data_IF_768587714646
#
_entry.id   IF_768587714646
#
_cell.length_a   1.000
_cell.length_b   1.000
_cell.length_c   1.000
_cell.angle_alpha   90.00
_cell.angle_beta   90.00
_cell.angle_gamma   90.00
#
_symmetry.space_group_name_H-M   'P 1'
#
loop_
_entity.id
_entity.type
_entity.pdbx_description
1 polymer ?
#
# COMPACT_ATOMS: atom_id res chain seq x y z
N UNK A 1 -49.09 -33.98 13.77
CA UNK A 1 -50.52 -32.71 13.06
C UNK A 1 -49.19 -32.68 12.66
N UNK A 2 -48.93 -32.42 10.88
CA UNK A 2 -49.36 -31.89 10.14
C UNK A 2 -50.17 -30.80 10.10
N UNK A 3 -49.79 -29.84 9.48
CA UNK A 3 -49.68 -29.25 8.00
C UNK A 3 -48.84 -28.92 7.16
N UNK A 4 -48.31 -29.04 6.05
CA UNK A 4 -47.09 -28.76 5.20
C UNK A 4 -47.77 -28.10 4.16
N UNK A 5 -47.29 -27.16 3.34
CA UNK A 5 -46.97 -26.47 2.17
C UNK A 5 -48.16 -24.93 2.62
N UNK A 6 -47.33 -24.16 1.67
CA UNK A 6 -47.88 -23.26 0.27
C UNK A 6 -46.70 -22.45 -0.56
N UNK A 7 -45.72 -23.48 -1.28
CA UNK A 7 -45.56 -23.08 -2.38
C UNK A 7 -46.29 -22.13 -3.44
N UNK A 8 -45.40 -21.19 -3.72
CA UNK A 8 -46.50 -20.34 -5.19
C UNK A 8 -46.48 -19.01 -5.47
N UNK A 9 -45.41 -18.53 -5.98
CA UNK A 9 -45.75 -17.40 -7.43
C UNK A 9 -43.95 -16.94 -7.51
N UNK A 10 -43.07 -18.17 -8.55
CA UNK A 10 -42.76 -17.69 -9.50
C UNK A 10 -43.41 -17.22 -10.89
N UNK A 11 -43.18 -15.54 -11.17
CA UNK A 11 -43.51 -15.49 -12.33
C UNK A 11 -42.87 -14.06 -12.31
N UNK A 12 -42.24 -13.88 -13.18
CA UNK A 12 -42.04 -12.66 -14.02
C UNK A 12 -41.66 -11.24 -13.76
N UNK A 13 -40.02 -11.73 -14.12
CA UNK A 13 -39.54 -10.03 -14.82
C UNK A 13 -38.70 -10.45 -15.83
N UNK A 14 -38.34 -9.59 -16.93
CA UNK A 14 -37.60 -9.47 -17.81
C UNK A 14 -36.07 -9.18 -17.81
N UNK A 15 -35.61 -10.45 -18.45
CA UNK A 15 -34.43 -10.20 -19.42
C UNK A 15 -34.34 -8.99 -20.11
N UNK A 16 -33.08 -8.03 -19.88
CA UNK A 16 -32.36 -7.16 -20.74
C UNK A 16 -30.99 -7.64 -20.70
N UNK A 17 -30.53 -8.73 -21.72
CA UNK A 17 -29.20 -9.03 -21.87
C UNK A 17 -28.98 -7.17 -23.26
N UNK A 18 -27.82 -7.04 -23.18
CA UNK A 18 -26.90 -6.28 -23.43
C UNK A 18 -25.86 -6.16 -23.42
N UNK A 19 -25.26 -7.44 -24.78
CA UNK A 19 -23.99 -7.96 -24.34
C UNK A 19 -23.15 -7.38 -25.60
N UNK A 20 -21.81 -6.46 -25.66
CA UNK A 20 -20.80 -6.27 -26.83
C UNK A 20 -19.74 -5.64 -25.07
N UNK A 21 -18.52 -7.24 -25.76
CA UNK A 21 -17.52 -7.10 -26.23
C UNK A 21 -16.63 -8.63 -26.41
N UNK A 22 -15.47 -9.10 -26.72
CA UNK A 22 -14.82 -8.47 -28.28
C UNK A 22 -14.29 -9.55 -28.53
N UNK A 23 -13.34 -9.81 -29.71
CA UNK A 23 -12.62 -11.36 -30.21
C UNK A 23 -10.94 -10.53 -29.25
N UNK A 24 -10.51 -11.37 -28.66
CA UNK A 24 -9.48 -12.14 -28.50
C UNK A 24 -8.73 -12.53 -29.80
N UNK A 25 -7.25 -12.13 -30.23
CA UNK A 25 -6.17 -12.79 -31.20
C UNK A 25 -5.40 -13.20 -30.35
N UNK A 26 -4.79 -14.64 -30.40
CA UNK A 26 -4.10 -15.40 -29.77
C UNK A 26 -2.91 -15.41 -30.75
N UNK A 27 -1.95 -15.94 -29.65
CA UNK A 27 -0.44 -16.77 -30.48
C UNK A 27 0.49 -16.30 -31.30
N UNK A 28 1.84 -16.11 -31.31
CA UNK A 28 2.86 -17.17 -30.58
C UNK A 28 4.23 -16.29 -31.10
N UNK A 29 5.05 -17.40 -29.91
CA UNK A 29 6.64 -17.34 -30.06
C UNK A 29 6.94 -17.72 -30.98
N UNK A 30 8.56 -17.50 -31.68
CA UNK A 30 9.31 -18.70 -32.38
C UNK A 30 10.39 -17.66 -32.29
N UNK A 31 11.77 -18.01 -31.86
CA UNK A 31 12.78 -19.24 -32.17
C UNK A 31 14.20 -18.45 -32.32
N UNK A 32 15.00 -18.55 -31.59
CA UNK A 32 16.68 -18.53 -31.50
C UNK A 32 16.72 -20.16 -31.72
N UNK A 33 18.19 -20.94 -32.45
CA UNK A 33 19.89 -19.86 -32.19
C UNK A 33 20.36 -19.92 -33.10
N UNK A 34 21.64 -19.76 -33.01
CA UNK A 34 22.40 -20.26 -33.98
C UNK A 34 24.47 -19.73 -33.07
N UNK A 35 24.51 -20.49 -32.61
CA UNK A 35 26.05 -21.11 -32.34
C UNK A 35 26.88 -20.94 -33.56
N UNK A 36 27.80 -20.29 -33.51
CA UNK A 36 29.36 -20.63 -33.94
C UNK A 36 30.46 -20.80 -33.39
N UNK A 37 31.17 -21.75 -33.18
CA UNK A 37 32.21 -22.00 -32.41
C UNK A 37 33.94 -21.35 -33.12
N UNK A 38 34.72 -21.43 -32.79
CA UNK A 38 36.00 -21.88 -32.45
C UNK A 38 36.83 -21.27 -34.18
N UNK A 39 37.84 -20.30 -33.80
CA UNK A 39 39.14 -20.90 -34.61
C UNK A 39 39.74 -20.29 -33.62
N UNK A 40 41.19 -21.41 -33.73
CA UNK A 40 41.95 -21.35 -33.36
C UNK A 40 44.07 -21.37 -33.64
N UNK A 41 44.98 -20.62 -33.45
CA UNK A 41 46.42 -20.11 -32.89
C UNK A 41 46.64 -19.58 -34.27
N UNK A 42 48.30 -18.92 -33.94
CA UNK A 42 49.06 -20.12 -33.03
C UNK A 42 50.54 -18.76 -32.64
N UNK A 43 50.68 -19.83 -31.63
CA UNK A 43 52.10 -19.06 -30.76
C UNK A 43 52.87 -18.30 -31.79
N UNK A 44 53.69 -17.56 -31.10
CA UNK A 44 55.27 -16.96 -31.46
C UNK A 44 56.12 -16.74 -30.49
N UNK A 45 56.82 -17.66 -31.04
CA UNK A 45 58.67 -17.87 -29.85
C UNK A 45 59.14 -16.49 -30.26
N UNK A 46 59.50 -16.00 -29.04
CA UNK A 46 60.78 -15.03 -29.03
C UNK A 46 61.68 -15.17 -27.82
N UNK A 47 62.98 -15.62 -28.16
CA UNK A 47 64.22 -15.74 -27.32
C UNK A 47 64.38 -14.32 -26.30
N UNK A 48 64.81 -14.53 -24.92
CA UNK A 48 65.17 -13.80 -24.21
C UNK A 48 66.67 -12.80 -24.75
N UNK A 49 66.29 -11.67 -25.05
CA UNK A 49 67.05 -10.42 -25.20
C UNK A 49 66.93 -10.07 -23.53
N UNK A 50 68.82 -9.79 -23.16
CA UNK A 50 68.88 -9.80 -21.66
C UNK A 50 69.40 -7.89 -21.83
N UNK A 51 68.59 -7.56 -20.70
CA UNK A 51 68.76 -6.09 -20.79
C UNK A 51 68.75 -5.88 -19.22
N UNK A 52 69.71 -4.90 -19.17
CA UNK A 52 70.41 -4.53 -17.56
C UNK A 52 69.78 -3.47 -17.22
N UNK A 53 69.46 -3.40 -15.62
CA UNK A 53 68.45 -3.66 -14.75
C UNK A 53 68.66 -1.70 -14.34
N UNK A 54 68.22 -0.59 -14.69
CA UNK A 54 68.81 0.44 -13.84
C UNK A 54 67.87 0.43 -12.40
N UNK A 55 69.06 0.92 -11.55
CA UNK A 55 68.54 1.26 -9.84
C UNK A 55 66.98 1.32 -9.72
N UNK A 56 66.09 0.23 -9.64
CA UNK A 56 64.86 0.48 -8.92
C UNK A 56 65.05 1.59 -8.05
N UNK A 57 64.16 2.62 -7.96
CA UNK A 57 63.54 3.19 -6.64
C UNK A 57 62.85 2.39 -5.80
N UNK A 58 62.94 2.91 -4.63
CA UNK A 58 61.93 2.29 -3.50
C UNK A 58 60.80 1.72 -3.85
N UNK A 59 59.84 0.68 -3.32
CA UNK A 59 58.84 0.70 -3.95
C UNK A 59 57.46 1.29 -3.23
N UNK A 60 58.06 1.65 -2.34
CA UNK A 60 56.79 2.69 -1.60
C UNK A 60 56.52 4.00 -1.98
N UNK A 61 57.17 4.60 -2.73
CA UNK A 61 57.39 6.07 -3.52
C UNK A 61 56.56 6.53 -4.34
N UNK A 62 56.25 5.50 -5.24
CA UNK A 62 55.74 5.90 -6.81
C UNK A 62 54.44 5.65 -7.32
N UNK A 63 53.46 4.68 -6.29
CA UNK A 63 52.32 4.51 -5.86
C UNK A 63 51.16 5.35 -5.79
N UNK A 64 51.40 6.05 -4.77
CA UNK A 64 50.45 6.90 -4.53
C UNK A 64 50.10 8.12 -4.48
N UNK A 65 50.24 8.57 -6.35
CA UNK A 65 50.06 9.70 -7.34
C UNK A 65 49.16 9.28 -8.44
N UNK A 66 49.04 7.70 -8.54
CA UNK A 66 47.60 7.38 -9.22
C UNK A 66 46.27 7.00 -9.02
N UNK A 67 46.14 7.36 -7.49
CA UNK A 67 44.49 7.01 -7.44
C UNK A 67 43.42 8.22 -7.30
N UNK A 68 42.49 8.31 -7.61
CA UNK A 68 41.85 9.06 -7.20
C UNK A 68 41.45 10.58 -6.35
N UNK A 69 41.19 11.16 -6.19
CA UNK A 69 40.94 11.62 -5.05
C UNK A 69 39.56 11.84 -3.81
N UNK A 70 38.70 11.25 -4.67
CA UNK A 70 37.40 10.68 -4.86
C UNK A 70 37.12 9.96 -3.41
N UNK A 71 36.47 9.67 -2.53
CA UNK A 71 36.20 8.50 -1.92
C UNK A 71 35.41 7.49 -2.27
N UNK A 72 34.77 8.08 -3.01
CA UNK A 72 33.36 7.09 -3.94
C UNK A 72 34.10 6.44 -4.54
N UNK A 73 34.83 7.32 -6.22
CA UNK A 73 35.32 6.77 -7.26
C UNK A 73 36.86 5.58 -6.50
N UNK A 74 37.20 5.42 -5.49
CA UNK A 74 37.93 4.52 -4.82
C UNK A 74 37.34 3.45 -4.48
N UNK A 75 36.45 3.44 -3.93
CA UNK A 75 35.92 2.26 -3.32
C UNK A 75 35.20 1.57 -4.90
N UNK A 76 34.55 2.17 -5.71
CA UNK A 76 34.12 2.04 -7.10
C UNK A 76 35.50 1.19 -7.62
N UNK A 77 36.56 1.47 -7.87
CA UNK A 77 38.02 1.73 -8.18
C UNK A 77 38.01 0.30 -7.33
N UNK A 78 38.26 -0.43 -6.36
CA UNK A 78 38.30 -1.62 -5.21
C UNK A 78 37.44 -2.29 -5.73
N UNK A 79 36.26 -1.92 -5.73
CA UNK A 79 35.27 -3.21 -6.24
C UNK A 79 35.68 -3.51 -7.24
N UNK A 80 35.74 -2.54 -8.76
CA UNK A 80 36.24 -3.56 -10.23
C UNK A 80 37.70 -4.54 -9.67
N UNK A 81 38.46 -3.68 -8.82
CA UNK A 81 40.15 -4.60 -8.09
C UNK A 81 39.59 -6.02 -8.45
N UNK A 82 38.41 -5.94 -7.32
CA UNK A 82 37.93 -7.21 -6.27
C UNK A 82 37.66 -8.35 -7.46
N UNK A 83 36.80 -7.81 -8.51
CA UNK A 83 35.91 -8.16 -9.21
C UNK A 83 36.95 -9.09 -10.33
N UNK A 84 38.43 -8.44 -10.60
CA UNK A 84 39.37 -8.97 -11.92
C UNK A 84 40.16 -9.10 -10.91
N UNK A 85 40.13 -9.85 -9.54
CA UNK A 85 41.29 -10.71 -8.36
C UNK A 85 42.48 -9.99 -8.38
N UNK A 86 42.46 -8.72 -8.57
CA UNK A 86 43.62 -8.00 -8.53
C UNK A 86 43.42 -7.50 -7.15
N UNK A 87 43.83 -7.75 -5.97
CA UNK A 87 43.76 -8.42 -5.08
C UNK A 87 45.09 -7.10 -3.94
N UNK A 88 46.05 -7.16 -4.75
CA UNK A 88 47.20 -6.14 -4.15
C UNK A 88 46.65 -4.47 -4.06
N UNK A 89 46.02 -4.18 -4.35
CA UNK A 89 46.07 -2.31 -5.03
C UNK A 89 44.75 -2.63 -4.39
N UNK A 90 43.39 -3.46 -3.54
CA UNK A 90 42.82 -3.39 -2.64
C UNK A 90 43.14 -2.37 -1.02
N UNK A 91 44.62 -2.71 -0.46
CA UNK A 91 45.06 -2.16 0.54
C UNK A 91 45.42 -0.62 0.52
N UNK A 92 46.18 -0.45 -0.71
CA UNK A 92 46.13 0.86 -1.11
C UNK A 92 45.67 1.69 -1.33
N UNK A 93 44.40 1.22 -2.18
CA UNK A 93 42.75 2.57 -2.37
C UNK A 93 42.38 2.76 -0.82
N UNK A 94 41.97 2.05 -0.27
CA UNK A 94 41.58 1.21 0.95
C UNK A 94 41.90 1.74 2.15
N UNK A 95 42.80 1.60 2.68
CA UNK A 95 43.36 1.67 3.66
C UNK A 95 43.51 3.40 4.05
N UNK A 96 43.95 4.26 3.32
CA UNK A 96 44.18 5.46 3.40
C UNK A 96 42.45 6.52 3.57
N UNK A 97 41.63 5.75 3.43
CA UNK A 97 40.07 6.13 3.25
C UNK A 97 39.31 5.38 4.82
N UNK A 98 39.61 4.42 5.46
CA UNK A 98 39.04 4.25 6.28
C UNK A 98 40.31 4.26 8.04
N UNK A 99 41.61 4.73 7.56
CA UNK A 99 42.39 4.63 8.94
C UNK A 99 43.22 5.88 9.11
N UNK A 100 43.43 6.24 10.02
CA UNK A 100 42.84 5.44 11.40
C UNK A 100 41.43 6.42 11.62
N UNK A 101 40.41 7.00 11.14
CA UNK A 101 39.71 7.14 11.35
C UNK A 101 38.52 7.26 9.81
N UNK A 102 37.65 6.52 9.60
CA UNK A 102 37.02 6.44 8.02
C UNK A 102 36.34 7.85 7.84
N UNK A 103 36.62 8.32 6.17
CA UNK A 103 36.09 9.07 5.76
C UNK A 103 34.55 9.07 4.84
N UNK A 104 34.53 7.89 5.23
CA UNK A 104 33.58 7.81 3.77
C UNK A 104 31.89 7.91 5.59
N UNK A 105 31.30 8.89 5.31
CA UNK A 105 30.04 9.31 5.64
C UNK A 105 29.15 7.86 5.48
N UNK A 106 28.93 7.35 4.38
CA UNK A 106 27.73 6.59 4.06
C UNK A 106 28.12 5.00 4.87
N UNK A 107 27.38 4.58 5.86
CA UNK A 107 27.78 3.16 6.65
C UNK A 107 27.52 1.67 5.78
N UNK A 108 26.96 1.42 4.67
CA UNK A 108 26.75 0.36 3.74
C UNK A 108 28.30 0.95 3.11
N UNK A 109 28.49 1.75 2.26
CA UNK A 109 29.67 1.94 1.19
C UNK A 109 31.13 1.87 2.55
N UNK A 110 30.73 1.99 4.12
CA UNK A 110 32.15 2.25 4.45
C UNK A 110 32.48 0.04 4.79
N UNK A 111 31.49 -0.21 5.32
CA UNK A 111 31.17 -1.59 5.48
C UNK A 111 31.57 -2.39 4.27
N UNK A 112 31.53 -2.46 2.98
CA UNK A 112 32.11 -2.82 1.67
C UNK A 112 33.31 -2.66 1.78
N UNK A 113 33.70 -0.83 1.68
CA UNK A 113 34.99 -0.76 1.95
C UNK A 113 35.89 -1.37 2.98
N UNK A 114 35.39 -1.58 4.38
CA UNK A 114 36.10 -2.51 5.32
C UNK A 114 36.33 -4.00 4.82
N UNK A 115 35.48 -4.59 4.11
CA UNK A 115 34.83 -5.83 3.97
C UNK A 115 36.12 -6.10 2.84
N UNK A 116 36.34 -5.24 1.67
CA UNK A 116 37.27 -5.34 0.47
C UNK A 116 38.73 -5.26 1.25
N UNK A 117 38.27 -4.45 1.74
CA UNK A 117 40.39 -4.41 2.69
C UNK A 117 40.71 -5.12 3.48
N UNK A 118 40.08 -6.16 4.10
CA UNK A 118 40.05 -7.30 4.86
C UNK A 118 40.08 -8.38 3.75
N UNK A 119 39.39 -8.57 3.03
CA UNK A 119 39.88 -9.66 2.01
C UNK A 119 41.26 -9.22 1.57
N UNK A 120 41.84 -7.78 0.64
CA UNK A 120 43.13 -7.41 0.37
C UNK A 120 43.85 -7.98 1.62
N UNK A 121 43.84 -7.50 2.39
CA UNK A 121 44.90 -7.83 3.68
C UNK A 121 45.18 -9.59 4.05
N UNK A 122 43.74 -9.94 3.52
CA UNK A 122 44.19 -11.35 3.88
C UNK A 122 44.75 -12.18 2.64
N UNK A 123 44.42 -11.81 1.30
CA UNK A 123 44.90 -12.28 -0.11
C UNK A 123 46.39 -12.14 0.14
N UNK A 124 47.18 -10.89 0.34
CA UNK A 124 48.41 -10.41 0.82
C UNK A 124 48.93 -11.41 1.56
N UNK A 125 48.30 -11.53 2.64
CA UNK A 125 48.76 -12.21 3.76
C UNK A 125 49.21 -13.57 2.98
N UNK A 126 48.88 -14.10 2.48
CA UNK A 126 48.91 -15.71 1.60
C UNK A 126 49.87 -15.84 0.78
N UNK A 127 50.09 -14.65 0.46
CA UNK A 127 51.34 -14.32 -0.75
C UNK A 127 52.95 -13.76 0.24
N UNK A 128 52.57 -13.26 0.98
CA UNK A 128 53.70 -13.34 2.25
C UNK A 128 54.54 -14.27 2.65
N UNK A 129 55.89 -14.41 2.61
CA UNK A 129 56.75 -15.71 2.50
C UNK A 129 56.99 -15.50 4.45
N UNK A 130 57.50 -14.45 4.93
CA UNK A 130 58.09 -13.61 5.91
C UNK A 130 56.70 -14.22 6.78
N UNK A 131 56.94 -15.09 8.01
CA UNK A 131 55.81 -15.44 9.24
C UNK A 131 55.58 -14.44 9.77
N UNK A 132 56.07 -13.26 10.27
CA UNK A 132 55.86 -12.28 11.13
C UNK A 132 55.06 -11.54 10.35
N UNK A 133 55.71 -11.06 9.21
CA UNK A 133 54.16 -9.97 8.43
C UNK A 133 52.79 -10.45 7.87
N UNK A 134 53.15 -12.00 7.63
CA UNK A 134 52.35 -12.41 7.27
C UNK A 134 51.21 -12.21 8.51
N UNK A 135 51.80 -12.80 10.03
CA UNK A 135 50.78 -12.70 11.17
C UNK A 135 50.56 -11.22 11.16
N UNK A 136 51.08 -10.37 11.04
CA UNK A 136 50.54 -8.66 10.74
C UNK A 136 49.53 -8.55 10.15
N UNK A 137 49.30 -8.64 8.67
CA UNK A 137 48.65 -8.67 8.04
C UNK A 137 47.06 -9.59 8.17
N UNK A 138 47.55 -10.81 8.94
CA UNK A 138 45.96 -11.43 8.91
C UNK A 138 45.89 -10.80 10.30
N UNK A 139 46.04 -10.29 11.31
CA UNK A 139 45.46 -9.60 12.42
C UNK A 139 44.95 -8.26 12.32
N UNK A 140 45.56 -7.46 11.08
CA UNK A 140 44.77 -6.24 10.79
C UNK A 140 43.11 -6.52 9.71
N UNK A 141 43.77 -7.92 9.19
CA UNK A 141 42.44 -8.34 8.27
C UNK A 141 40.92 -8.70 9.74
N UNK A 142 41.49 -9.48 10.54
CA UNK A 142 40.55 -9.90 11.79
C UNK A 142 39.89 -8.70 12.33
N UNK A 143 40.87 -7.65 12.96
CA UNK A 143 40.41 -6.04 13.04
C UNK A 143 39.37 -5.37 12.22
N UNK A 144 39.49 -5.54 10.99
CA UNK A 144 38.43 -4.98 9.96
C UNK A 144 37.53 -5.88 10.90
N UNK A 145 37.00 -7.07 10.54
CA UNK A 145 36.10 -7.95 10.23
C UNK A 145 35.33 -7.77 11.49
N UNK A 146 36.13 -7.42 12.73
CA UNK A 146 35.53 -7.56 14.12
C UNK A 146 34.77 -5.68 13.80
N UNK A 147 35.48 -4.65 13.26
CA UNK A 147 34.56 -3.20 13.02
C UNK A 147 33.50 -3.71 12.12
N UNK A 148 33.80 -4.57 11.30
CA UNK A 148 32.57 -5.12 10.39
C UNK A 148 31.13 -5.35 11.43
N UNK A 149 31.31 -6.20 12.45
CA UNK A 149 30.72 -6.55 13.13
C UNK A 149 30.03 -5.89 13.94
N UNK A 150 30.58 -4.97 14.90
CA UNK A 150 30.59 -4.18 15.91
C UNK A 150 29.39 -3.27 15.52
N UNK A 151 29.50 -2.87 13.85
CA UNK A 151 28.96 -2.22 13.49
C UNK A 151 27.48 -2.66 13.03
N UNK A 152 27.47 -4.23 11.92
CA UNK A 152 26.46 -4.96 11.99
C UNK A 152 26.66 -6.46 12.90
N UNK A 153 26.28 -6.70 13.73
CA UNK A 153 26.24 -7.49 14.62
C UNK A 153 25.70 -9.22 13.66
N UNK A 154 24.81 -9.36 12.79
CA UNK A 154 24.11 -9.52 12.24
C UNK A 154 25.01 -10.14 10.93
N UNK A 155 25.62 -9.47 10.61
CA UNK A 155 26.41 -9.16 9.35
C UNK A 155 27.22 -10.57 8.60
N UNK A 156 27.04 -11.39 7.82
CA UNK A 156 27.26 -12.38 7.57
C UNK A 156 27.48 -12.71 5.55
N UNK A 157 29.02 -13.47 5.46
CA UNK A 157 30.02 -13.47 4.12
C UNK A 157 29.27 -14.77 3.82
N UNK A 158 28.81 -14.18 2.75
CA UNK A 158 28.03 -15.36 1.54
C UNK A 158 29.31 -16.64 0.95
N UNK A 159 28.62 -17.78 1.50
CA UNK A 159 29.71 -18.88 0.93
C UNK A 159 29.68 -18.86 -0.22
N UNK A 160 28.52 -18.57 -1.18
CA UNK A 160 28.61 -18.77 -2.58
C UNK A 160 29.79 -17.75 -3.76
N UNK A 161 29.44 -16.44 -2.90
CA UNK A 161 30.57 -15.32 -3.05
C UNK A 161 31.87 -15.49 -2.70
N UNK A 162 32.17 -16.26 -1.24
CA UNK A 162 33.83 -15.96 -0.65
C UNK A 162 34.46 -17.27 -0.60
N UNK A 163 35.59 -17.04 -0.52
CA UNK A 163 36.07 -18.80 -0.44
C UNK A 163 36.17 -18.99 1.03
N UNK A 164 35.87 -20.36 0.88
CA UNK A 164 35.43 -21.61 2.60
C UNK A 164 36.80 -20.42 3.45
N UNK A 165 37.30 -20.40 3.29
CA UNK A 165 38.90 -20.04 4.29
C UNK A 165 38.89 -18.71 4.62
N UNK A 166 38.66 -17.65 4.09
CA UNK A 166 37.78 -16.68 4.20
C UNK A 166 36.69 -16.58 5.36
N UNK A 167 35.46 -17.69 4.72
CA UNK A 167 34.67 -17.54 5.58
C UNK A 167 34.82 -18.56 6.92
N UNK A 168 35.60 -19.22 6.92
CA UNK A 168 36.38 -19.36 8.50
C UNK A 168 37.01 -18.41 9.10
N UNK A 169 37.76 -17.42 8.77
CA UNK A 169 38.84 -16.59 9.45
C UNK A 169 37.62 -15.73 9.98
N UNK A 170 36.29 -15.27 9.17
CA UNK A 170 35.37 -14.45 9.46
C UNK A 170 34.82 -14.92 10.72
N UNK A 171 34.20 -16.12 10.58
CA UNK A 171 33.38 -16.87 11.56
C UNK A 171 34.33 -16.91 13.24
N UNK A 172 35.37 -17.10 12.69
CA UNK A 172 36.27 -17.33 14.16
C UNK A 172 36.27 -16.07 14.62
N UNK A 173 36.31 -15.13 14.33
CA UNK A 173 36.44 -13.48 14.71
C UNK A 173 35.04 -13.48 15.14
N UNK A 174 33.65 -13.96 14.69
CA UNK A 174 32.32 -13.64 15.24
C UNK A 174 32.58 -14.29 16.57
N UNK A 175 33.09 -15.44 16.39
CA UNK A 175 33.26 -16.65 17.58
C UNK A 175 34.17 -16.19 18.79
N UNK A 176 35.25 -15.84 18.74
CA UNK A 176 36.38 -15.09 19.57
C UNK A 176 35.71 -13.99 20.07
N UNK A 177 34.57 -13.26 19.85
CA UNK A 177 34.23 -11.88 19.92
C UNK A 177 32.41 -11.85 20.41
N UNK A 178 31.67 -13.17 21.02
CA UNK A 178 30.56 -13.21 21.11
C UNK A 178 30.23 -12.47 22.03
N UNK A 179 30.67 -12.59 23.37
CA UNK A 179 29.97 -11.54 24.39
C UNK A 179 29.99 -10.29 23.96
N UNK A 180 31.33 -9.83 23.70
CA UNK A 180 31.23 -8.00 22.95
C UNK A 180 29.58 -8.14 21.98
N UNK A 181 29.83 -8.79 21.33
CA UNK A 181 28.42 -8.88 19.82
C UNK A 181 27.46 -8.85 20.95
N UNK A 182 27.23 -9.81 21.96
CA UNK A 182 25.71 -10.01 22.61
C UNK A 182 25.39 -8.74 22.88
N UNK A 183 26.27 -8.03 23.43
CA UNK A 183 26.37 -6.82 24.55
C UNK A 183 25.90 -5.71 23.44
N UNK A 184 26.59 -5.14 22.54
CA UNK A 184 26.08 -4.59 21.77
C UNK A 184 24.77 -5.14 20.81
N UNK A 185 24.31 -6.34 20.77
CA UNK A 185 22.61 -6.14 20.62
C UNK A 185 21.46 -6.38 21.31
N UNK A 186 22.20 -6.62 23.17
CA UNK A 186 21.19 -5.90 23.64
C UNK A 186 21.15 -4.76 24.15
N UNK A 187 21.88 -3.89 23.70
CA UNK A 187 22.08 -2.37 23.93
C UNK A 187 20.99 -1.71 23.21
N UNK A 188 21.53 -2.01 21.72
CA UNK A 188 20.80 -1.77 20.87
C UNK A 188 19.46 -2.20 20.68
N UNK A 189 18.82 -3.31 21.51
CA UNK A 189 17.30 -3.50 21.76
C UNK A 189 16.85 -2.69 22.74
N UNK A 190 17.74 -2.66 24.05
CA UNK A 190 17.40 -1.79 24.99
C UNK A 190 16.64 -0.17 24.67
N UNK A 191 17.85 0.00 23.84
CA UNK A 191 17.57 1.38 23.34
C UNK A 191 15.70 1.78 22.14
N UNK A 192 16.06 1.04 21.55
CA UNK A 192 14.86 0.18 20.62
C UNK A 192 13.46 0.35 21.65
N UNK A 193 13.33 -0.76 22.64
CA UNK A 193 12.46 -0.59 23.59
C UNK A 193 12.42 0.88 24.14
N UNK A 194 13.06 1.63 24.73
CA UNK A 194 13.27 3.21 25.35
C UNK A 194 12.52 4.24 24.54
N UNK A 195 12.66 3.90 23.69
CA UNK A 195 12.45 4.84 22.26
C UNK A 195 11.19 4.53 22.11
N UNK A 196 10.75 3.14 21.88
CA UNK A 196 9.25 2.85 21.53
C UNK A 196 8.19 3.14 22.82
N UNK A 197 8.64 3.33 23.77
CA UNK A 197 7.84 3.41 24.90
C UNK A 197 7.31 4.68 25.17
N UNK A 198 8.19 5.73 24.72
CA UNK A 198 8.41 7.16 24.88
C UNK A 198 7.57 7.67 23.93
N UNK A 199 6.77 6.45 22.70
CA UNK A 199 6.52 7.41 21.09
C UNK A 199 5.31 6.72 21.58
N UNK A 200 4.75 5.76 22.72
CA UNK A 200 3.30 5.11 22.69
C UNK A 200 2.35 6.41 22.68
N UNK A 201 1.79 7.28 22.15
CA UNK A 201 0.64 7.68 22.56
C UNK A 201 -0.46 7.08 22.59
N UNK A 202 -1.50 6.98 23.52
CA UNK A 202 -2.17 5.82 23.55
C UNK A 202 -3.40 6.26 22.30
N UNK A 203 -3.70 5.96 21.85
CA UNK A 203 -4.60 6.16 20.73
C UNK A 203 -5.99 5.56 20.92
N UNK A 204 -6.75 6.67 21.97
CA UNK A 204 -7.88 6.19 21.54
C UNK A 204 -9.48 5.84 20.18
N UNK A 205 -10.01 5.04 20.93
CA UNK A 205 -10.93 4.38 19.02
C UNK A 205 -12.24 4.82 19.96
N UNK A 206 -13.10 5.52 19.35
CA UNK A 206 -14.34 5.79 19.63
C UNK A 206 -15.33 4.61 18.28
N UNK A 207 -16.39 3.77 18.90
CA UNK A 207 -16.90 3.61 17.66
C UNK A 207 -18.22 3.91 17.90
N UNK A 208 -18.86 4.29 17.30
CA UNK A 208 -20.05 5.14 17.09
C UNK A 208 -21.00 3.71 16.54
N UNK A 209 -21.70 3.59 17.02
CA UNK A 209 -22.69 2.71 16.35
C UNK A 209 -24.14 2.91 15.91
N UNK A 210 -24.33 3.49 14.63
CA UNK A 210 -25.38 4.05 14.04
C UNK A 210 -26.44 2.97 13.76
N UNK A 211 -27.87 3.05 14.83
CA UNK A 211 -28.94 2.12 14.36
C UNK A 211 -29.54 1.95 13.06
N UNK A 212 -30.32 1.58 11.67
CA UNK A 212 -30.92 2.01 11.22
C UNK A 212 -32.38 1.34 10.98
N UNK A 213 -33.26 2.14 10.83
CA UNK A 213 -34.50 1.38 10.89
C UNK A 213 -35.11 0.97 9.68
N UNK A 214 -35.67 -0.26 9.79
CA UNK A 214 -36.41 -0.92 8.35
C UNK A 214 -37.82 0.28 8.14
N UNK A 215 -38.29 0.35 9.04
CA UNK A 215 -39.57 1.30 8.69
C UNK A 215 -39.24 2.31 8.01
N UNK A 216 -37.97 3.01 7.54
CA UNK A 216 -37.83 3.97 7.01
C UNK A 216 -37.41 3.73 5.21
N UNK A 217 -37.70 2.88 4.75
CA UNK A 217 -37.44 1.88 3.45
C UNK A 217 -39.01 1.82 2.74
N UNK A 218 -39.97 1.76 3.73
CA UNK A 218 -40.95 1.73 3.40
C UNK A 218 -41.61 3.52 2.84
N UNK A 219 -40.95 4.52 3.07
CA UNK A 219 -41.11 5.95 2.86
C UNK A 219 -41.33 6.20 1.62
N UNK A 220 -42.33 6.96 0.61
CA UNK A 220 -41.96 7.48 -0.66
C UNK A 220 -40.27 8.40 -0.45
N UNK A 221 -40.10 8.94 -1.72
CA UNK A 221 -39.09 9.65 -1.98
C UNK A 221 -37.40 9.49 -1.65
N UNK A 222 -37.41 8.09 -1.97
CA UNK A 222 -35.96 7.52 -1.71
C UNK A 222 -35.80 7.82 -0.21
N UNK A 223 -36.41 7.96 0.75
CA UNK A 223 -35.70 8.55 2.06
C UNK A 223 -34.84 6.88 2.69
N UNK A 224 -35.23 5.79 2.48
CA UNK A 224 -33.89 4.60 3.19
C UNK A 224 -33.44 4.79 2.40
N UNK A 225 -32.94 5.21 1.16
CA UNK A 225 -32.07 5.38 0.24
C UNK A 225 -30.74 6.76 1.05
N UNK A 226 -31.43 7.18 1.50
CA UNK A 226 -30.42 8.42 1.98
C UNK A 226 -29.80 8.13 3.77
N UNK A 227 -31.03 7.20 3.95
CA UNK A 227 -30.30 6.19 5.04
C UNK A 227 -29.30 5.23 4.79
N UNK A 228 -29.59 4.31 4.25
CA UNK A 228 -28.33 3.81 3.60
C UNK A 228 -26.98 4.21 2.55
N UNK A 229 -26.79 6.11 2.71
CA UNK A 229 -25.45 6.50 2.41
C UNK A 229 -25.75 6.19 0.41
N UNK A 230 -26.60 5.81 0.31
CA UNK A 230 -26.97 6.01 -1.24
C UNK A 230 -27.77 7.49 -1.66
N UNK A 231 -27.12 8.69 -1.58
CA UNK A 231 -27.41 9.64 -1.88
C UNK A 231 -28.56 9.87 -3.54
N UNK A 232 -27.31 9.18 -4.21
CA UNK A 232 -27.35 9.27 -5.91
C UNK A 232 -28.74 8.59 -6.18
N UNK A 233 -29.14 7.30 -5.63
CA UNK A 233 -30.40 6.59 -5.65
C UNK A 233 -31.16 7.17 -4.97
N UNK A 234 -31.28 7.90 -3.58
CA UNK A 234 -32.27 8.62 -3.35
C UNK A 234 -32.91 10.04 -3.29
N UNK A 235 -31.21 10.41 -4.50
CA UNK A 235 -32.19 11.44 -5.09
C UNK A 235 -32.82 11.46 -6.53
N UNK A 236 -32.50 9.92 -7.44
CA UNK A 236 -32.84 9.64 -8.21
C UNK A 236 -34.68 9.36 -8.22
N UNK A 237 -34.33 8.62 -7.32
CA UNK A 237 -36.09 7.96 -6.77
C UNK A 237 -36.76 9.25 -6.44
N UNK A 238 -36.08 10.52 -5.19
CA UNK A 238 -36.97 11.97 -5.03
C UNK A 238 -37.39 12.11 -6.16
N UNK A 239 -36.37 12.29 -7.13
CA UNK A 239 -36.60 13.23 -8.29
C UNK A 239 -37.77 12.56 -9.49
N UNK A 240 -37.81 11.25 -9.77
CA UNK A 240 -38.61 10.86 -10.59
C UNK A 240 -40.02 10.96 -9.60
N UNK A 241 -40.44 10.74 -8.72
CA UNK A 241 -41.49 10.46 -7.80
C UNK A 241 -42.04 11.89 -7.64
N UNK A 242 -41.22 12.67 -7.48
CA UNK A 242 -41.49 14.52 -7.30
C UNK A 242 -42.06 14.90 -8.37
N UNK A 243 -41.56 14.52 -9.75
CA UNK A 243 -42.25 14.65 -11.27
C UNK A 243 -43.41 13.85 -11.39
N UNK A 244 -43.51 12.82 -11.04
CA UNK A 244 -44.66 11.88 -11.43
C UNK A 244 -46.05 12.59 -10.49
N UNK A 245 -46.11 13.04 -9.63
CA UNK A 245 -46.76 13.08 -8.55
C UNK A 245 -46.69 14.60 -8.88
N UNK A 246 -46.06 15.74 -9.34
CA UNK A 246 -46.73 17.16 -9.51
C UNK A 246 -47.48 16.80 -10.74
N UNK A 247 -46.90 16.16 -11.75
CA UNK A 247 -47.47 15.72 -13.53
C UNK A 247 -49.18 15.33 -12.89
N UNK A 248 -49.41 14.38 -11.58
CA UNK A 248 -50.55 13.62 -11.51
C UNK A 248 -51.18 15.05 -11.24
N UNK A 249 -50.79 15.74 -10.14
CA UNK A 249 -51.84 17.01 -9.88
C UNK A 249 -51.89 18.12 -10.53
N UNK A 250 -50.98 18.38 -11.65
CA UNK A 250 -50.86 19.29 -12.49
C UNK A 250 -52.36 19.01 -13.33
N UNK A 251 -52.15 17.95 -13.82
CA UNK A 251 -53.09 17.11 -14.36
C UNK A 251 -54.07 16.99 -14.22
N UNK A 252 -54.92 17.22 -13.07
CA UNK A 252 -56.06 17.15 -11.94
C UNK A 252 -56.17 18.43 -12.04
N UNK A 253 -55.89 19.62 -11.98
CA UNK A 253 -56.09 21.01 -12.35
C UNK A 253 -56.25 21.22 -13.54
N UNK A 254 -55.62 20.74 -14.61
CA UNK A 254 -55.87 21.16 -15.69
C UNK A 254 -57.26 20.44 -15.95
N UNK A 255 -57.94 19.22 -15.78
CA UNK A 255 -59.36 18.36 -15.71
C UNK A 255 -60.24 19.78 -15.37
N UNK A 256 -60.14 20.21 -14.01
CA UNK A 256 -60.72 20.65 -13.51
C UNK A 256 -61.19 22.32 -14.10
N UNK A 257 -60.03 22.84 -14.71
CA UNK A 257 -60.22 24.27 -15.33
C UNK A 257 -61.06 24.17 -16.67
N UNK A 258 -60.83 23.02 -17.50
CA UNK A 258 -61.59 22.67 -18.43
C UNK A 258 -63.23 21.86 -18.69
N UNK A 259 -63.68 21.89 -17.02
CA UNK A 259 -64.80 21.49 -16.44
C UNK A 259 -65.73 22.97 -16.71
N UNK A 260 -67.11 22.76 -17.86
CA UNK A 260 -67.91 24.56 -17.63
C UNK A 260 -68.76 24.72 -16.47
N UNK A 261 -69.65 25.87 -15.96
CA UNK A 261 -70.11 26.52 -14.81
C UNK A 261 -71.60 25.30 -14.62
N UNK A 262 -71.62 24.65 -15.27
CA UNK A 262 -72.91 23.02 -15.22
C UNK A 262 -72.21 22.03 -15.01
N UNK A 263 -70.62 22.07 -15.04
CA UNK A 263 -70.30 20.72 -14.36
C UNK A 263 -69.65 19.84 -15.50
N UNK A 264 -70.31 20.15 -16.55
CA UNK A 264 -70.33 19.50 -17.86
C UNK A 264 -68.88 20.18 -18.60
N UNK A 265 -68.50 18.80 -19.63
CA UNK A 265 -67.39 19.18 -20.89
C UNK A 265 -67.73 19.58 -21.80
N UNK A 266 -67.97 20.49 -22.45
CA UNK A 266 -68.06 21.22 -23.96
C UNK A 266 -67.88 20.25 -24.94
N UNK A 267 -69.20 19.13 -25.88
CA UNK A 267 -68.58 18.63 -26.97
C UNK A 267 -68.70 19.59 -28.36
N UNK A 268 -68.61 20.60 -28.50
CA UNK A 268 -69.33 21.47 -29.47
C UNK A 268 -68.62 22.38 -30.07
N UNK A 269 -67.08 22.43 -29.81
CA UNK A 269 -66.33 23.69 -30.01
C UNK A 269 -65.85 22.83 -31.41
N UNK A 270 -66.09 24.14 -32.47
CA UNK A 270 -65.62 23.72 -33.89
C UNK A 270 -64.20 23.79 -34.33
N UNK A 271 -63.07 23.80 -32.82
CA UNK A 271 -62.04 24.44 -33.47
C UNK A 271 -61.00 23.14 -32.72
N UNK A 272 -60.50 22.20 -33.46
CA UNK A 272 -59.13 21.43 -33.17
C UNK A 272 -59.43 20.61 -31.62
N UNK A 273 -60.46 19.69 -31.58
CA UNK A 273 -60.63 19.05 -30.48
C UNK A 273 -61.11 19.55 -29.23
N UNK A 274 -62.38 19.34 -29.00
CA UNK A 274 -63.32 19.68 -28.02
C UNK A 274 -62.62 19.75 -26.75
N UNK A 275 -62.96 20.80 -25.68
CA UNK A 275 -63.07 20.39 -24.26
C UNK A 275 -62.76 18.97 -23.65
N UNK A 276 -63.63 18.53 -23.80
CA UNK A 276 -64.14 16.90 -23.51
C UNK A 276 -62.83 15.99 -24.28
N UNK A 277 -62.30 16.71 -25.41
CA UNK A 277 -61.42 15.49 -25.89
C UNK A 277 -59.90 15.87 -25.63
N UNK A 278 -59.54 16.95 -24.59
CA UNK A 278 -58.55 17.86 -24.37
C UNK A 278 -58.30 17.38 -22.73
N UNK A 279 -59.97 17.00 -22.11
CA UNK A 279 -59.89 16.80 -20.48
C UNK A 279 -59.86 15.20 -20.58
N UNK A 280 -60.27 14.22 -21.33
CA UNK A 280 -59.85 12.95 -21.93
C UNK A 280 -58.24 12.56 -21.90
N UNK A 281 -57.47 13.46 -22.23
CA UNK A 281 -55.85 13.53 -22.54
C UNK A 281 -55.33 13.76 -21.02
N UNK A 282 -56.07 14.95 -20.76
CA UNK A 282 -54.75 15.15 -19.18
C UNK A 282 -55.73 14.42 -18.61
N UNK A 283 -56.48 13.28 -18.38
CA UNK A 283 -57.00 12.43 -17.49
C UNK A 283 -56.11 10.79 -17.93
N UNK A 284 -55.53 10.25 -18.99
CA UNK A 284 -54.76 9.74 -19.49
C UNK A 284 -53.24 9.84 -18.75
N UNK A 285 -52.92 11.31 -19.06
CA UNK A 285 -51.72 11.82 -18.25
C UNK A 285 -51.75 11.52 -16.60
N UNK A 286 -52.78 12.23 -16.21
CA UNK A 286 -52.98 11.99 -14.88
C UNK A 286 -52.88 10.65 -14.01
N UNK A 287 -53.48 9.26 -14.52
CA UNK A 287 -53.26 7.81 -14.62
C UNK A 287 -52.19 7.07 -14.60
N UNK A 288 -51.25 8.14 -15.74
CA UNK A 288 -50.20 7.79 -16.57
C UNK A 288 -48.87 8.16 -15.45
N UNK A 289 -49.06 8.66 -14.77
CA UNK A 289 -48.23 9.65 -13.59
C UNK A 289 -48.34 9.23 -12.20
N UNK A 290 -49.90 8.70 -12.09
CA UNK A 290 -49.84 7.93 -10.75
C UNK A 290 -49.01 6.42 -11.14
N UNK A 291 -49.69 5.59 -12.13
CA UNK A 291 -49.02 4.30 -12.15
C UNK A 291 -47.15 4.93 -12.37
N UNK A 292 -46.71 5.81 -12.86
CA UNK A 292 -45.42 5.76 -13.02
C UNK A 292 -44.63 6.29 -11.55
N UNK A 293 -45.48 6.94 -10.78
CA UNK A 293 -45.36 7.05 -9.26
C UNK A 293 -45.43 5.90 -8.22
N UNK A 294 -46.00 5.18 -8.62
CA UNK A 294 -46.62 3.89 -8.01
C UNK A 294 -45.46 2.96 -8.19
N UNK A 295 -44.73 3.07 -9.84
CA UNK A 295 -43.75 1.66 -10.41
C UNK A 295 -42.75 2.46 -9.65
N UNK A 296 -42.32 3.44 -9.60
CA UNK A 296 -41.10 4.34 -8.81
C UNK A 296 -41.30 3.67 -6.99
N UNK A 297 -41.85 3.83 -6.82
CA UNK A 297 -42.27 3.91 -5.28
C UNK A 297 -42.26 2.21 -5.05
N UNK A 298 -42.71 1.54 -5.76
CA UNK A 298 -42.41 -0.12 -5.66
C UNK A 298 -40.90 -0.46 -5.53
N UNK A 299 -40.76 0.18 -6.63
CA UNK A 299 -39.22 -0.18 -6.87
C UNK A 299 -38.04 0.06 -5.87
N UNK A 300 -38.28 1.50 -5.47
CA UNK A 300 -37.46 2.45 -4.46
C UNK A 300 -37.59 1.69 -2.86
N UNK A 301 -38.70 0.66 -2.51
CA UNK A 301 -38.93 -0.06 -1.07
C UNK A 301 -38.15 -1.42 -1.62
N UNK A 302 -38.12 -1.61 -3.07
CA UNK A 302 -37.62 -3.29 -2.51
C UNK A 302 -35.94 -2.74 -3.29
N UNK A 303 -35.67 -1.80 -3.50
CA UNK A 303 -34.19 -1.22 -3.56
C UNK A 303 -33.51 -0.81 -2.18
N UNK A 304 -34.78 -0.68 -1.34
CA UNK A 304 -34.10 -0.05 -0.21
C UNK A 304 -34.13 -1.23 1.32
N UNK A 305 -34.72 -1.89 0.97
CA UNK A 305 -35.02 -3.27 1.61
C UNK A 305 -33.82 -4.42 1.07
N UNK A 306 -33.32 -4.70 0.10
CA UNK A 306 -32.34 -5.33 -0.68
C UNK A 306 -30.98 -5.36 -0.09
N UNK A 307 -30.95 -3.57 -0.23
CA UNK A 307 -29.90 -2.95 0.38
C UNK A 307 -30.01 -2.28 1.91
N UNK A 308 -30.72 -2.85 2.22
CA UNK A 308 -30.52 -2.52 3.73
C UNK A 308 -29.46 -2.91 4.83
N UNK A 309 -28.94 -2.04 5.39
CA UNK A 309 -27.65 -2.48 6.63
C UNK A 309 -28.03 -1.95 7.42
N UNK A 310 -28.03 -2.34 8.35
CA UNK A 310 -28.98 -2.54 9.80
C UNK A 310 -28.42 -1.87 10.97
N UNK A 311 -26.96 -1.95 10.48
CA UNK A 311 -25.59 -1.25 11.35
C UNK A 311 -24.90 -0.40 10.16
N UNK A 312 -24.38 0.87 10.92
CA UNK A 312 -23.34 1.41 10.08
C UNK A 312 -22.22 1.95 11.57
N UNK A 313 -20.88 1.34 11.15
CA UNK A 313 -19.98 1.81 12.13
C UNK A 313 -19.33 2.86 11.69
N UNK A 314 -19.02 3.50 12.31
CA UNK A 314 -18.02 4.65 12.64
C UNK A 314 -17.28 4.86 13.33
N UNK A 315 -15.78 4.63 12.94
CA UNK A 315 -14.79 4.64 13.90
C UNK A 315 -13.90 5.81 13.70
N UNK A 316 -13.50 6.41 14.86
CA UNK A 316 -13.10 7.69 15.11
C UNK A 316 -11.84 8.09 15.98
N UNK A 317 -10.48 7.86 15.97
CA UNK A 317 -9.94 8.23 16.87
C UNK A 317 -9.78 9.40 17.87
N UNK A 318 -9.69 9.29 18.42
CA UNK A 318 -9.88 10.66 19.12
C UNK A 318 -7.99 11.10 20.15
N UNK A 319 -7.88 12.16 19.85
CA UNK A 319 -6.72 12.46 20.27
C UNK A 319 -6.60 12.50 22.13
N UNK A 320 -7.73 12.38 22.52
CA UNK A 320 -7.79 12.79 24.00
C UNK A 320 -8.82 11.66 25.12
N UNK A 321 -8.88 11.13 25.96
CA UNK A 321 -9.38 10.18 26.45
C UNK A 321 -10.88 10.70 26.53
N UNK A 322 -12.03 9.53 26.38
CA UNK A 322 -13.59 9.93 26.11
C UNK A 322 -14.15 10.21 27.53
N UNK A 323 -14.96 11.37 27.87
CA UNK A 323 -15.32 12.03 29.30
C UNK A 323 -15.80 10.92 30.12
N UNK A 324 -16.38 9.56 29.61
CA UNK A 324 -16.89 8.81 30.08
C UNK A 324 -16.24 7.92 30.93
N UNK A 325 -14.61 8.09 30.84
CA UNK A 325 -13.89 7.10 31.58
C UNK A 325 -13.58 7.83 32.84
N UNK A 326 -13.19 9.44 32.65
CA UNK A 326 -13.48 9.69 33.92
C UNK A 326 -14.47 9.78 34.93
N UNK A 327 -14.26 8.39 35.94
CA UNK A 327 -15.48 7.92 36.42
C UNK A 327 -16.52 8.42 37.49
N UNK A 328 -17.71 7.89 38.10
CA UNK A 328 -18.06 8.60 39.08
C UNK A 328 -17.67 9.44 40.09
N UNK A 329 -17.85 11.01 39.30
CA UNK A 329 -17.57 11.64 40.48
C UNK A 329 -19.52 12.05 41.16
N UNK A 330 -19.44 12.19 42.98
CA UNK A 330 -20.78 12.20 43.07
C UNK A 330 -21.26 13.50 42.59
N UNK A 331 -22.35 13.35 41.59
CA UNK A 331 -23.19 14.14 41.09
C UNK A 331 -23.70 14.95 42.10
N UNK A 332 -23.07 16.09 42.28
CA UNK A 332 -23.44 17.79 43.23
C UNK A 332 -24.50 18.57 42.03
N UNK A 333 -25.83 18.51 42.52
CA UNK A 333 -26.90 19.10 41.57
C UNK A 333 -26.27 20.39 40.89
N UNK A 334 -26.81 20.44 39.74
CA UNK A 334 -27.06 21.60 38.65
C UNK A 334 -27.39 21.24 37.11
N UNK A 335 -28.21 21.51 36.20
CA UNK A 335 -29.65 22.24 36.40
C UNK A 335 -29.78 22.52 34.91
N UNK A 336 -31.38 21.84 34.69
CA UNK A 336 -32.12 22.23 33.66
C UNK A 336 -31.30 22.83 31.99
N UNK A 337 -31.27 21.46 31.03
CA UNK A 337 -31.60 21.96 30.12
C UNK A 337 -32.87 21.57 29.59
N UNK A 338 -33.69 22.66 29.10
CA UNK A 338 -35.13 21.99 28.49
C UNK A 338 -34.97 21.68 27.00
N UNK A 339 -35.04 20.83 26.76
CA UNK A 339 -34.95 20.68 24.83
C UNK A 339 -35.58 20.00 24.76
N UNK A 340 -36.92 19.21 24.52
CA UNK A 340 -37.93 18.25 24.06
C UNK A 340 -37.20 17.21 23.22
N UNK A 341 -36.90 16.42 24.44
CA UNK A 341 -36.75 14.82 23.38
C UNK A 341 -37.22 13.42 24.60
N UNK A 342 -38.21 13.12 23.62
CA UNK A 342 -39.08 11.96 24.00
C UNK A 342 -37.96 10.79 23.75
N UNK A 343 -37.76 10.50 25.31
CA UNK A 343 -37.09 8.95 25.73
C UNK A 343 -38.12 7.76 25.69
N UNK A 344 -38.55 7.39 24.94
CA UNK A 344 -39.08 5.67 25.31
C UNK A 344 -38.18 4.76 25.62
N UNK A 345 -38.31 4.96 27.04
CA UNK A 345 -37.85 3.12 27.55
C UNK A 345 -38.84 2.17 27.17
N UNK A 346 -38.10 1.21 25.98
CA UNK A 346 -38.94 -0.04 26.42
C UNK A 346 -37.84 -1.07 26.78
N UNK A 347 -38.35 -1.68 28.38
CA UNK A 347 -37.59 -2.74 29.10
C UNK A 347 -38.31 -4.15 28.56
N UNK A 348 -37.10 -4.71 28.12
CA UNK A 348 -37.20 -6.43 28.23
C UNK A 348 -35.84 -6.67 28.92
#
# INVERSE_FOLDING_TARGET
MYVHRALGASAILMLVLLTVMPPLAAEQPGEQPGEQLAQSEPAVDLEPGEVEAPDAPEPNEVAAAAYPDDPNERVAMARRAFNNSDFDILRPLLEPLLEPHAIIDDALERLDARQLLALGLFFEAQQVPDASRRRALLSSARGHFLDILREQPEFILDPLIYPASVVEIFESVRQDNETELRNIIAARNADALSTTRSDLQMLYIEREVQQHSLALNFFPFGIGQFQNNSSVKGTLFAVSQGLALALNIASYWMIERLRGPDGAYETTSSSRGGAYAEALGWRRTQYGALGAFAAFYTWSVLDGVLNFHPTQVHIRTLDEPPAELDGPGPRAGQGLNLGLGWSWRWRW
#
